data_IF_056938110816
#
_entry.id   IF_056938110816
#
_cell.length_a   1.000
_cell.length_b   1.000
_cell.length_c   1.000
_cell.angle_alpha   90.00
_cell.angle_beta   90.00
_cell.angle_gamma   90.00
#
_symmetry.space_group_name_H-M   'P 1'
#
loop_
_entity.id
_entity.type
_entity.pdbx_description
1 polymer ?
#
# COMPACT_ATOMS: atom_id res chain seq x y z
N UNK A 1 -28.91 33.89 61.45
CA UNK A 1 -29.12 33.12 60.15
C UNK A 1 -27.99 32.40 59.12
N UNK A 2 -27.62 31.23 58.92
CA UNK A 2 -26.27 31.47 57.70
C UNK A 2 -26.81 31.12 56.31
N UNK A 3 -26.76 31.56 55.74
CA UNK A 3 -27.33 31.61 53.96
C UNK A 3 -26.35 30.43 53.24
N UNK A 4 -26.50 29.62 53.13
CA UNK A 4 -25.63 28.60 52.48
C UNK A 4 -26.19 28.80 50.82
N UNK A 5 -25.33 29.27 50.17
CA UNK A 5 -25.40 29.78 49.03
C UNK A 5 -24.92 28.31 47.92
N UNK A 6 -25.90 27.60 47.55
CA UNK A 6 -25.62 26.03 46.95
C UNK A 6 -25.14 25.99 45.29
N UNK A 7 -23.96 26.51 44.87
CA UNK A 7 -23.34 26.38 43.72
C UNK A 7 -23.52 25.60 42.95
N UNK A 8 -24.46 25.36 42.02
CA UNK A 8 -24.94 24.66 41.30
C UNK A 8 -23.63 23.95 40.03
N UNK A 9 -22.78 23.04 39.75
CA UNK A 9 -21.68 22.97 38.75
C UNK A 9 -22.68 22.30 37.61
N UNK A 10 -22.88 23.08 36.86
CA UNK A 10 -23.41 22.86 35.55
C UNK A 10 -22.63 21.91 34.44
N UNK A 11 -22.58 20.52 34.38
CA UNK A 11 -22.09 19.62 33.49
C UNK A 11 -22.28 19.96 32.33
N UNK A 12 -21.21 20.78 31.79
CA UNK A 12 -21.83 20.96 29.93
C UNK A 12 -21.29 19.83 29.00
N UNK A 13 -22.23 18.88 29.18
CA UNK A 13 -21.87 17.44 28.18
C UNK A 13 -22.34 17.97 27.01
N UNK A 14 -21.01 18.48 26.38
CA UNK A 14 -20.98 18.90 25.03
C UNK A 14 -21.20 17.54 24.07
N UNK A 15 -22.26 17.42 23.22
CA UNK A 15 -22.21 16.40 22.05
C UNK A 15 -21.18 15.87 21.30
N UNK A 16 -20.35 14.93 21.51
CA UNK A 16 -19.20 14.88 21.06
C UNK A 16 -19.70 13.57 19.80
N UNK A 17 -19.19 14.49 18.76
CA UNK A 17 -20.01 13.73 17.66
C UNK A 17 -19.28 12.77 17.16
N UNK A 18 -20.09 11.35 17.13
CA UNK A 18 -19.68 9.70 16.89
C UNK A 18 -18.89 9.57 15.62
N UNK A 19 -17.84 9.16 15.93
CA UNK A 19 -16.61 9.07 14.66
C UNK A 19 -17.24 8.16 13.55
N UNK A 20 -16.88 8.16 12.47
CA UNK A 20 -17.34 7.44 11.66
C UNK A 20 -17.47 5.56 11.66
N UNK A 21 -16.11 5.52 12.50
CA UNK A 21 -15.61 3.98 12.66
C UNK A 21 -16.79 3.85 13.77
N UNK A 22 -17.22 4.21 14.85
CA UNK A 22 -18.01 3.92 15.63
C UNK A 22 -19.01 3.68 15.22
N UNK A 23 -19.84 4.52 14.19
CA UNK A 23 -21.42 4.63 13.43
C UNK A 23 -20.96 3.54 12.52
N UNK A 24 -20.22 2.93 12.52
CA UNK A 24 -20.10 1.79 11.61
C UNK A 24 -20.43 0.40 12.09
N UNK A 25 -19.25 0.53 12.94
CA UNK A 25 -19.06 -0.94 13.72
C UNK A 25 -20.45 -0.96 14.99
N UNK A 26 -21.18 -0.20 15.20
CA UNK A 26 -22.64 -0.41 16.08
C UNK A 26 -23.78 -0.17 15.10
N UNK A 27 -23.43 -0.29 13.74
CA UNK A 27 -24.85 0.11 12.44
C UNK A 27 -25.37 -1.02 13.14
N UNK A 28 -26.80 -1.35 12.66
CA UNK A 28 -27.75 -2.61 13.03
C UNK A 28 -28.14 -3.42 11.37
N UNK A 29 -26.86 -2.88 10.59
CA UNK A 29 -26.70 -3.29 9.17
C UNK A 29 -26.29 -4.58 9.46
N UNK A 30 -26.92 -5.96 8.83
CA UNK A 30 -27.14 -7.15 8.71
C UNK A 30 -25.53 -7.58 8.62
N UNK A 31 -25.15 -6.87 7.37
CA UNK A 31 -24.00 -7.60 6.75
C UNK A 31 -22.73 -7.23 7.97
N UNK A 32 -22.54 -5.76 8.37
CA UNK A 32 -21.76 -5.43 9.25
C UNK A 32 -21.75 -5.82 10.30
N UNK A 33 -22.98 -6.62 11.10
CA UNK A 33 -23.44 -7.30 12.48
C UNK A 33 -22.48 -8.75 12.31
N UNK A 34 -22.64 -9.23 11.14
CA UNK A 34 -22.16 -10.82 10.58
C UNK A 34 -20.66 -10.70 10.93
N UNK A 35 -19.80 -9.44 10.38
CA UNK A 35 -18.88 -9.02 10.62
C UNK A 35 -18.24 -9.10 11.89
N UNK A 36 -19.06 -8.23 12.68
CA UNK A 36 -18.86 -7.73 14.17
C UNK A 36 -18.75 -9.35 15.10
N UNK A 37 -20.18 -9.86 14.71
CA UNK A 37 -20.26 -10.89 15.63
C UNK A 37 -19.23 -12.22 15.93
N UNK A 38 -18.47 -11.75 14.39
CA UNK A 38 -17.49 -13.36 14.13
C UNK A 38 -15.85 -12.70 14.31
N UNK A 39 -16.08 -11.23 14.69
CA UNK A 39 -14.84 -10.45 14.66
C UNK A 39 -13.20 -11.31 14.22
N UNK A 40 -13.04 -12.72 15.51
CA UNK A 40 -12.06 -12.94 15.61
C UNK A 40 -11.37 -13.92 14.28
N UNK A 41 -12.55 -14.43 13.78
CA UNK A 41 -12.37 -14.89 12.64
C UNK A 41 -11.79 -14.20 11.36
N UNK A 42 -12.36 -13.19 11.30
CA UNK A 42 -12.00 -11.76 10.78
C UNK A 42 -11.51 -10.83 10.34
N UNK A 43 -10.56 -10.47 11.70
CA UNK A 43 -9.32 -10.15 11.89
C UNK A 43 -9.59 -8.86 11.89
N UNK A 44 -10.54 -7.91 11.56
CA UNK A 44 -11.05 -6.62 10.74
C UNK A 44 -9.89 -5.76 11.77
N UNK A 45 -9.02 -5.22 10.98
CA UNK A 45 -8.50 -3.71 11.36
C UNK A 45 -8.79 -2.60 10.25
N UNK A 46 -9.43 -1.34 10.95
CA UNK A 46 -9.82 -0.11 10.43
C UNK A 46 -9.02 1.16 10.61
N UNK A 47 -8.46 1.68 9.84
CA UNK A 47 -7.79 3.14 10.34
C UNK A 47 -7.86 3.97 9.20
N UNK A 48 -8.35 4.87 10.05
CA UNK A 48 -9.44 6.29 9.04
C UNK A 48 -8.14 7.76 9.70
N UNK A 49 -8.42 8.65 8.53
CA UNK A 49 -8.13 9.91 8.60
C UNK A 49 -8.98 10.56 8.03
N UNK A 50 -10.02 11.99 8.75
CA UNK A 50 -10.88 12.65 8.25
C UNK A 50 -10.01 14.28 8.32
N UNK A 51 -10.09 14.25 7.17
CA UNK A 51 -9.42 15.88 6.20
C UNK A 51 -9.93 17.01 6.82
N UNK A 52 -9.45 17.59 7.85
CA UNK A 52 -10.27 18.71 8.15
C UNK A 52 -10.05 20.20 7.78
N UNK A 53 -10.66 20.90 6.57
CA UNK A 53 -9.75 22.24 6.14
C UNK A 53 -10.34 22.92 7.24
N UNK A 54 -9.55 24.20 7.98
CA UNK A 54 -9.88 25.34 8.43
C UNK A 54 -10.45 26.85 7.32
N UNK A 55 -10.51 27.47 8.15
CA UNK A 55 -11.24 28.96 7.28
C UNK A 55 -10.13 29.37 6.20
N UNK A 56 -9.03 29.15 6.59
CA UNK A 56 -7.46 29.38 5.67
C UNK A 56 -7.23 28.32 5.21
N UNK A 57 -8.10 26.91 4.80
CA UNK A 57 -7.62 26.11 3.96
C UNK A 57 -6.50 25.61 4.51
N UNK A 58 -6.18 25.73 5.93
CA UNK A 58 -5.04 24.74 5.80
C UNK A 58 -5.43 23.15 6.79
N UNK A 59 -4.95 22.42 6.19
CA UNK A 59 -5.36 20.68 6.82
C UNK A 59 -4.73 20.73 8.00
N UNK A 60 -5.82 20.16 8.70
CA UNK A 60 -5.87 18.68 9.89
C UNK A 60 -6.32 17.84 9.87
N UNK A 61 -5.67 16.56 10.38
CA UNK A 61 -6.18 15.20 10.08
C UNK A 61 -6.89 14.90 11.91
N UNK A 62 -8.19 14.18 11.41
CA UNK A 62 -8.30 13.84 12.99
C UNK A 62 -8.72 12.34 12.46
N UNK A 63 -7.54 11.71 12.95
CA UNK A 63 -7.77 10.24 13.48
C UNK A 63 -8.76 9.48 13.82
N UNK A 64 -9.19 8.61 13.57
CA UNK A 64 -9.76 7.34 14.16
C UNK A 64 -9.06 6.04 13.97
N UNK A 65 -9.63 4.80 15.07
CA UNK A 65 -8.84 3.40 14.82
C UNK A 65 -9.47 2.99 15.10
N UNK A 66 -9.74 1.10 14.42
CA UNK A 66 -10.62 -0.10 15.66
C UNK A 66 -9.17 -1.16 15.18
N UNK A 67 -9.08 -2.02 16.01
CA UNK A 67 -8.30 -3.31 16.36
C UNK A 67 -7.24 -3.23 15.33
N UNK A 68 -6.16 -2.04 15.25
CA UNK A 68 -4.97 -1.63 14.53
C UNK A 68 -3.83 -2.37 15.32
N UNK A 69 -3.14 -2.77 14.55
CA UNK A 69 -1.91 -3.85 15.55
C UNK A 69 -1.32 -4.26 14.11
N UNK A 70 0.27 -3.66 14.07
CA UNK A 70 1.05 -3.47 13.57
C UNK A 70 1.67 -5.02 13.76
N UNK A 71 1.92 -5.70 14.82
CA UNK A 71 2.26 -7.04 15.06
C UNK A 71 1.44 -8.83 14.62
N UNK A 72 0.17 -8.17 14.37
CA UNK A 72 -0.66 -8.97 13.31
C UNK A 72 -0.70 -8.89 12.52
N UNK A 73 -0.36 -10.15 11.94
CA UNK A 73 0.02 -10.55 10.38
C UNK A 73 -1.43 -10.48 9.58
N UNK A 74 -1.65 -9.49 8.22
CA UNK A 74 -2.01 -9.36 7.41
C UNK A 74 -1.53 -9.18 6.32
N UNK A 75 -2.10 -10.20 5.63
CA UNK A 75 -0.95 -10.75 3.97
C UNK A 75 -1.59 -9.41 3.02
N UNK A 76 -0.91 -8.12 2.86
CA UNK A 76 -1.17 -6.48 2.09
C UNK A 76 -1.90 -6.96 0.96
N UNK A 77 -1.56 -8.02 -0.05
CA UNK A 77 -2.60 -8.64 -1.19
C UNK A 77 -1.43 -7.43 -2.24
N UNK A 78 -2.57 -6.61 -2.92
CA UNK A 78 -2.03 -5.20 -3.97
C UNK A 78 -1.94 -4.38 -3.43
N UNK A 79 -1.98 -3.96 -2.21
CA UNK A 79 -1.37 -2.63 -1.60
C UNK A 79 -0.11 -2.20 -1.44
N UNK A 80 0.88 -3.34 -1.67
CA UNK A 80 2.20 -3.26 -2.05
C UNK A 80 2.50 -2.20 -3.34
N UNK A 81 1.47 -2.78 -3.83
CA UNK A 81 2.14 -1.60 -5.67
C UNK A 81 2.54 -0.43 -5.83
N UNK A 82 1.40 0.25 -4.76
CA UNK A 82 1.75 1.67 -4.14
C UNK A 82 3.17 2.48 -4.04
N UNK A 83 3.53 1.80 -3.05
CA UNK A 83 5.21 2.03 -2.77
C UNK A 83 5.90 1.52 -3.71
N UNK A 84 5.75 0.63 -4.52
CA UNK A 84 6.96 0.36 -5.75
C UNK A 84 6.99 1.15 -6.37
N UNK A 85 5.51 2.15 -6.98
CA UNK A 85 5.20 2.89 -8.27
C UNK A 85 5.83 3.92 -7.44
N UNK A 86 6.11 4.38 -6.38
CA UNK A 86 6.39 5.71 -5.53
C UNK A 86 8.29 5.72 -5.64
N UNK A 87 8.60 4.56 -5.23
CA UNK A 87 9.89 4.09 -5.13
C UNK A 87 10.56 4.83 -7.00
N UNK A 88 9.84 3.97 -7.78
CA UNK A 88 10.10 3.60 -9.10
C UNK A 88 10.60 4.61 -9.20
N UNK A 89 9.41 5.90 -9.36
CA UNK A 89 9.22 7.27 -9.82
C UNK A 89 10.07 8.28 -9.69
N UNK A 90 10.73 8.17 -7.82
CA UNK A 90 11.71 8.73 -7.21
C UNK A 90 13.17 8.45 -7.64
N UNK A 91 13.56 6.59 -8.15
CA UNK A 91 14.52 6.21 -8.74
C UNK A 91 14.84 6.90 -10.25
N UNK A 92 13.50 7.02 -11.10
CA UNK A 92 13.46 7.36 -12.30
C UNK A 92 14.03 9.10 -12.15
N UNK A 93 13.56 9.59 -11.61
CA UNK A 93 13.87 11.30 -11.53
C UNK A 93 14.96 11.63 -11.00
N UNK A 94 15.52 11.05 -10.79
CA UNK A 94 17.08 11.14 -10.58
C UNK A 94 17.85 10.82 -11.88
N UNK A 95 17.76 10.51 -12.43
CA UNK A 95 18.22 10.03 -14.00
C UNK A 95 17.53 11.13 -14.99
N UNK A 96 18.49 11.79 -15.42
CA UNK A 96 18.17 13.13 -16.30
C UNK A 96 17.83 12.97 -18.23
N UNK A 97 18.24 11.35 -17.96
CA UNK A 97 18.26 10.75 -19.31
C UNK A 97 16.44 10.06 -19.46
N UNK A 98 16.30 10.10 -18.54
CA UNK A 98 14.64 9.38 -18.36
C UNK A 98 13.70 10.13 -18.00
N UNK A 99 12.34 9.76 -18.56
CA UNK A 99 11.32 10.30 -17.76
C UNK A 99 10.05 9.48 -18.07
N UNK A 100 8.87 9.47 -17.58
CA UNK A 100 7.67 8.88 -17.79
C UNK A 100 7.43 8.02 -18.90
N UNK A 101 7.67 8.29 -19.96
CA UNK A 101 7.03 8.27 -21.16
C UNK A 101 8.60 7.53 -22.03
N UNK A 102 9.49 7.42 -21.35
CA UNK A 102 11.12 6.70 -21.73
C UNK A 102 10.47 5.03 -22.24
N UNK A 103 10.42 4.59 -23.37
CA UNK A 103 10.29 3.13 -23.77
C UNK A 103 11.03 2.49 -22.69
N UNK A 104 11.13 1.34 -22.02
CA UNK A 104 11.82 0.34 -21.46
C UNK A 104 11.28 -0.97 -21.92
N UNK A 105 11.87 -1.61 -21.83
CA UNK A 105 12.05 -3.30 -21.89
C UNK A 105 13.24 -4.10 -20.85
N UNK A 106 12.13 -5.02 -19.75
CA UNK A 106 13.40 -6.10 -18.79
C UNK A 106 13.72 -6.86 -20.06
N UNK A 107 14.81 -6.97 -19.76
CA UNK A 107 15.67 -8.06 -20.74
C UNK A 107 14.76 -9.81 -20.28
N UNK A 108 15.15 -10.12 -22.12
CA UNK A 108 14.31 -11.32 -22.21
C UNK A 108 12.98 -11.17 -21.83
N UNK A 109 12.14 -9.69 -21.64
CA UNK A 109 10.57 -9.62 -21.74
C UNK A 109 10.38 -9.48 -22.99
N UNK A 110 9.12 -9.78 -23.52
CA UNK A 110 8.99 -9.95 -25.03
C UNK A 110 7.88 -8.27 -24.64
N UNK A 111 7.39 -7.01 -23.68
CA UNK A 111 7.00 -6.53 -23.97
C UNK A 111 7.58 -4.79 -24.02
N UNK A 112 8.10 -4.34 -24.63
CA UNK A 112 8.37 -2.80 -24.01
C UNK A 112 6.87 -1.55 -23.53
N UNK A 113 7.44 -1.69 -22.79
CA UNK A 113 6.59 -0.56 -21.96
C UNK A 113 7.14 1.14 -21.63
N UNK A 114 6.35 1.93 -20.56
CA UNK A 114 6.92 2.62 -20.20
C UNK A 114 6.27 2.95 -18.66
N UNK A 115 6.74 3.80 -17.64
CA UNK A 115 6.61 3.70 -16.42
C UNK A 115 4.97 4.44 -16.54
N UNK A 116 4.57 5.50 -17.17
CA UNK A 116 3.87 5.75 -17.34
C UNK A 116 1.95 4.56 -17.57
N UNK A 117 2.92 3.87 -19.17
CA UNK A 117 1.62 2.66 -18.88
C UNK A 117 1.48 1.88 -17.78
N UNK A 118 2.95 1.36 -17.29
CA UNK A 118 2.76 0.38 -16.11
C UNK A 118 2.11 1.49 -15.00
N UNK A 119 2.54 2.60 -14.52
CA UNK A 119 1.71 2.92 -13.23
C UNK A 119 0.49 2.92 -13.90
N UNK A 120 -0.16 3.57 -15.16
CA UNK A 120 -1.92 3.29 -15.40
C UNK A 120 -2.31 1.86 -14.73
N UNK A 121 -1.66 0.64 -15.90
CA UNK A 121 -2.27 -0.90 -15.71
C UNK A 121 -2.38 -1.05 -14.20
N UNK A 122 -1.02 -0.41 -13.04
CA UNK A 122 -0.86 -0.67 -11.97
C UNK A 122 -2.23 -0.49 -11.37
N UNK A 123 -2.54 1.02 -11.39
CA UNK A 123 -3.75 1.35 -10.40
C UNK A 123 -5.08 1.14 -11.23
N UNK A 124 -5.36 0.63 -12.29
CA UNK A 124 -6.37 0.82 -13.40
C UNK A 124 -6.98 -0.87 -13.07
N UNK A 125 -5.83 -1.98 -13.35
CA UNK A 125 -6.04 -3.56 -13.14
C UNK A 125 -5.08 -3.83 -12.63
N UNK A 126 -4.87 -3.41 -11.15
CA UNK A 126 -3.39 -4.00 -10.64
C UNK A 126 -2.27 -5.15 -11.47
N UNK A 127 -2.31 -4.74 -12.22
CA UNK A 127 -1.67 -5.51 -13.04
C UNK A 127 -0.01 -6.01 -12.15
N UNK A 128 -0.20 -7.19 -12.24
CA UNK A 128 0.91 -7.75 -11.49
C UNK A 128 2.32 -7.74 -12.63
N UNK A 129 2.09 -8.20 -13.98
CA UNK A 129 3.19 -7.80 -15.11
C UNK A 129 4.31 -6.51 -15.21
N UNK A 130 2.78 -5.01 -15.09
CA UNK A 130 3.71 -4.19 -14.34
C UNK A 130 4.46 -3.72 -13.20
N UNK A 131 3.63 -4.28 -12.33
CA UNK A 131 4.54 -4.29 -10.84
C UNK A 131 5.63 -5.21 -10.93
N UNK A 132 5.72 -5.96 -11.53
CA UNK A 132 7.06 -6.93 -11.38
C UNK A 132 8.41 -6.18 -12.41
N UNK A 133 8.09 -5.37 -13.63
CA UNK A 133 8.66 -4.65 -14.27
C UNK A 133 9.33 -3.96 -13.52
N UNK A 134 8.56 -2.48 -12.50
CA UNK A 134 9.10 -2.10 -11.62
C UNK A 134 9.69 -2.21 -10.34
N UNK A 135 9.19 -3.41 -10.27
CA UNK A 135 10.61 -4.10 -9.13
C UNK A 135 11.63 -4.75 -10.08
N UNK A 136 11.97 -5.23 -11.26
CA UNK A 136 13.26 -4.80 -11.70
C UNK A 136 14.01 -3.93 -11.84
N UNK A 137 13.42 -2.75 -12.02
CA UNK A 137 13.88 -1.31 -12.19
C UNK A 137 14.61 -1.37 -10.56
N UNK A 138 14.09 -1.57 -9.26
CA UNK A 138 14.22 -1.36 -8.13
C UNK A 138 15.61 -2.30 -7.47
N UNK A 139 15.16 -3.55 -7.43
CA UNK A 139 15.41 -4.89 -6.86
C UNK A 139 14.64 -4.62 -5.24
N UNK A 140 14.91 -5.88 -4.22
CA UNK A 140 14.48 -6.27 -3.28
C UNK A 140 14.88 -5.33 -1.89
N UNK A 141 16.54 -5.37 -2.73
CA UNK A 141 16.99 -4.46 -1.35
C UNK A 141 16.97 -3.06 -1.33
N UNK A 142 17.09 -2.41 -2.26
CA UNK A 142 16.90 -1.05 -3.12
C UNK A 142 14.86 -0.45 -1.88
N UNK A 143 14.28 -1.70 -2.36
CA UNK A 143 13.08 -1.35 -2.34
C UNK A 143 12.78 -0.92 -0.82
N UNK A 144 13.23 -2.37 0.16
CA UNK A 144 12.77 -1.88 1.55
C UNK A 144 14.12 -1.51 2.41
N UNK A 145 15.27 -0.86 1.77
CA UNK A 145 15.98 0.36 2.23
C UNK A 145 15.66 1.47 2.37
N UNK A 146 15.01 1.83 1.07
CA UNK A 146 13.84 3.26 0.76
C UNK A 146 12.79 3.14 1.83
N UNK A 147 12.58 1.97 2.17
CA UNK A 147 11.13 2.28 2.60
C UNK A 147 11.67 2.75 4.06
N UNK A 148 12.65 1.78 4.88
CA UNK A 148 13.23 2.11 5.57
C UNK A 148 13.74 3.35 5.98
N UNK A 149 14.66 4.05 5.16
CA UNK A 149 15.08 5.34 5.23
C UNK A 149 13.70 6.16 5.78
N UNK A 150 12.91 6.16 4.92
CA UNK A 150 11.56 6.83 5.19
C UNK A 150 10.60 7.21 6.40
N UNK A 151 11.59 5.90 7.20
CA UNK A 151 10.35 5.62 8.59
C UNK A 151 9.58 4.46 8.17
N UNK A 152 9.50 3.67 7.22
CA UNK A 152 8.20 2.84 6.52
C UNK A 152 8.40 1.51 7.16
N UNK A 153 7.27 0.95 8.10
CA UNK A 153 7.49 -0.31 8.15
C UNK A 153 6.96 -0.95 7.13
N UNK A 154 7.55 -1.68 6.51
CA UNK A 154 7.35 -3.07 5.30
C UNK A 154 8.45 -3.74 5.64
N UNK A 155 7.79 -5.01 4.46
CA UNK A 155 9.11 -6.15 4.40
C UNK A 155 8.20 -6.72 2.74
N UNK A 156 8.87 -6.36 2.03
CA UNK A 156 8.46 -6.67 0.45
C UNK A 156 9.73 -7.82 -0.02
N UNK A 157 9.02 -8.80 0.12
CA UNK A 157 9.73 -10.31 -0.37
C UNK A 157 9.90 -10.26 -1.95
N UNK A 158 8.93 -9.78 -2.61
CA UNK A 158 8.87 -10.91 -3.85
C UNK A 158 7.98 -10.60 -4.91
N UNK A 159 8.19 -10.32 -5.95
CA UNK A 159 7.10 -10.90 -7.15
C UNK A 159 5.76 -10.91 -7.05
N UNK A 160 4.65 -10.49 -8.04
CA UNK A 160 3.66 -10.56 -7.76
C UNK A 160 3.06 -11.88 -8.95
N UNK A 161 2.17 -12.74 -8.38
CA UNK A 161 1.69 -13.67 -9.54
C UNK A 161 2.80 -14.72 -10.78
N UNK A 162 4.03 -14.71 -10.73
CA UNK A 162 4.90 -14.97 -11.22
C UNK A 162 5.66 -16.58 -10.90
N UNK A 163 6.42 -17.61 -11.27
CA UNK A 163 7.40 -18.55 -11.21
C UNK A 163 8.33 -17.95 -10.27
N UNK A 164 9.23 -18.30 -9.37
CA UNK A 164 10.44 -18.17 -8.47
C UNK A 164 9.77 -16.37 -8.25
N UNK A 165 9.06 -16.53 -7.75
CA UNK A 165 8.78 -14.67 -7.31
C UNK A 165 9.96 -14.08 -6.67
N UNK A 166 10.33 -15.22 -5.37
CA UNK A 166 11.04 -14.62 -4.80
C UNK A 166 12.89 -14.73 -5.19
N UNK A 167 13.10 -15.18 -6.58
CA UNK A 167 14.00 -15.27 -6.97
C UNK A 167 14.97 -13.77 -6.52
N UNK A 168 16.26 -13.88 -5.81
CA UNK A 168 16.94 -12.30 -5.44
C UNK A 168 17.87 -11.68 -6.41
N UNK A 169 17.90 -12.37 -7.88
CA UNK A 169 18.52 -11.37 -8.81
C UNK A 169 17.42 -11.09 -9.30
N UNK A 170 17.80 -9.68 -10.24
CA UNK A 170 17.04 -8.74 -10.61
C UNK A 170 17.86 -8.93 -11.95
N UNK A 171 16.33 -8.88 -12.55
CA UNK A 171 16.98 -8.79 -14.53
C UNK A 171 16.71 -7.69 -15.11
N UNK A 172 18.23 -6.97 -15.72
CA UNK A 172 18.21 -5.65 -16.89
C UNK A 172 17.64 -4.95 -16.64
N UNK A 173 17.08 -3.62 -16.82
CA UNK A 173 16.09 -2.96 -17.41
C UNK A 173 16.91 -2.01 -18.76
N UNK A 174 16.35 -1.94 -19.89
CA UNK A 174 16.95 -1.60 -20.57
C UNK A 174 15.94 -0.36 -21.19
N UNK A 175 16.71 0.99 -21.51
CA UNK A 175 15.69 2.39 -21.90
C UNK A 175 16.02 2.44 -23.04
N UNK A 176 14.93 2.71 -24.16
CA UNK A 176 15.22 3.16 -25.40
C UNK A 176 15.24 4.80 -26.06
N UNK A 177 16.08 5.11 -26.57
CA UNK A 177 15.48 6.20 -27.79
C UNK A 177 15.31 5.74 -28.91
N UNK A 178 14.57 6.12 -29.77
CA UNK A 178 15.07 5.94 -31.56
C UNK A 178 15.85 4.62 -31.50
N UNK A 179 15.12 3.52 -31.16
CA UNK A 179 15.69 2.13 -31.22
C UNK A 179 17.00 2.12 -30.98
N UNK A 180 17.87 2.57 -30.52
CA UNK A 180 19.05 2.74 -29.11
C UNK A 180 19.30 2.63 -27.91
N UNK A 181 19.75 1.99 -27.40
CA UNK A 181 20.10 1.75 -25.71
C UNK A 181 20.01 2.80 -25.10
N UNK A 182 19.50 3.96 -24.23
CA UNK A 182 20.24 5.11 -23.94
C UNK A 182 20.62 5.02 -22.56
N UNK A 183 19.84 3.57 -21.53
CA UNK A 183 20.55 3.46 -20.19
C UNK A 183 20.22 2.09 -20.04
N UNK A 184 20.70 1.23 -19.86
CA UNK A 184 20.79 0.16 -18.95
C UNK A 184 20.80 -0.57 -17.34
N UNK A 185 20.02 -0.85 -16.38
CA UNK A 185 20.73 -0.94 -15.34
C UNK A 185 21.66 -2.40 -15.13
N UNK A 186 21.80 -2.24 -14.05
CA UNK A 186 22.76 -3.55 -13.78
C UNK A 186 21.79 -4.58 -12.84
N UNK A 187 22.62 -5.83 -13.67
CA UNK A 187 21.83 -7.11 -12.72
C UNK A 187 22.17 -6.83 -11.00
N UNK A 188 21.22 -6.81 -10.21
CA UNK A 188 21.71 -6.72 -8.78
C UNK A 188 21.17 -8.17 -8.22
N UNK A 189 21.78 -8.84 -7.46
CA UNK A 189 21.88 -10.15 -6.12
C UNK A 189 21.39 -9.49 -4.97
N UNK A 190 20.19 -9.32 -4.64
CA UNK A 190 19.79 -9.10 -3.16
C UNK A 190 19.84 -9.94 -2.03
N UNK A 191 19.85 -9.93 -0.90
CA UNK A 191 20.32 -10.00 0.00
C UNK A 191 18.88 -10.93 0.42
N UNK A 192 18.80 -12.73 0.91
CA UNK A 192 17.93 -13.07 1.54
C UNK A 192 17.51 -12.24 3.08
N UNK A 193 16.47 -11.94 3.33
CA UNK A 193 15.67 -11.34 4.05
C UNK A 193 15.27 -12.26 5.31
N UNK A 194 15.56 -11.91 6.78
CA UNK A 194 15.18 -12.88 8.00
C UNK A 194 13.46 -13.12 7.72
N UNK A 195 13.01 -14.04 8.16
CA UNK A 195 11.24 -14.19 7.94
C UNK A 195 10.82 -13.44 9.50
N UNK A 196 10.03 -12.76 8.63
CA UNK A 196 9.12 -12.44 9.71
C UNK A 196 8.80 -12.73 10.83
N UNK A 197 8.62 -11.96 12.25
CA UNK A 197 8.08 -12.63 13.15
C UNK A 197 7.32 -11.93 13.88
N UNK A 198 5.96 -12.32 13.60
CA UNK A 198 4.70 -11.56 13.53
C UNK A 198 3.54 -12.86 14.41
N UNK A 199 2.36 -12.06 14.86
CA UNK A 199 1.28 -13.04 15.10
C UNK A 199 0.36 -13.10 13.92
N UNK A 200 -0.10 -14.37 13.85
CA UNK A 200 -1.69 -14.78 13.26
C UNK A 200 -0.74 -14.98 11.73
N UNK A 201 0.13 -15.54 11.73
CA UNK A 201 1.22 -15.50 10.41
C UNK A 201 1.26 -17.06 9.69
N UNK A 202 0.58 -17.61 10.07
CA UNK A 202 -0.19 -19.12 9.38
C UNK A 202 -1.92 -18.54 9.17
N UNK A 203 -2.06 -18.93 7.67
CA UNK A 203 -3.82 -18.26 7.41
C UNK A 203 -4.62 -19.82 6.77
N UNK A 204 -5.14 -19.62 6.82
CA UNK A 204 -6.10 -20.83 6.20
C UNK A 204 -6.22 -21.81 6.92
N UNK A 205 -6.73 -23.15 5.74
CA UNK A 205 -6.55 -24.50 6.39
C UNK A 205 -6.20 -25.62 5.49
N UNK A 206 -5.72 -25.33 4.50
CA UNK A 206 -4.66 -25.41 3.45
C UNK A 206 -4.33 -24.42 2.17
N UNK A 207 -3.71 -25.20 0.90
CA UNK A 207 -2.91 -24.26 -0.15
C UNK A 207 -2.61 -24.55 -1.15
N UNK A 208 -2.89 -24.54 -2.25
CA UNK A 208 -2.67 -25.29 -3.63
C UNK A 208 -1.29 -24.82 -3.82
N UNK A 209 -0.37 -26.42 -4.09
CA UNK A 209 1.05 -25.89 -5.22
C UNK A 209 0.84 -27.39 -6.35
N UNK A 210 0.97 -26.32 -7.56
CA UNK A 210 1.15 -27.21 -8.27
C UNK A 210 -0.96 -27.11 -8.69
N UNK A 211 -0.91 -28.93 -8.96
CA UNK A 211 -2.37 -29.33 -8.86
C UNK A 211 -2.48 -30.03 -7.75
N UNK A 212 -1.98 -30.13 -6.23
CA UNK A 212 -2.09 -30.37 -5.05
C UNK A 212 -2.52 -29.78 -4.18
N UNK A 213 -3.42 -29.95 -3.31
CA UNK A 213 -4.04 -29.71 -2.08
C UNK A 213 -2.85 -30.33 -0.85
N UNK A 214 -2.54 -28.94 -0.69
CA UNK A 214 -1.84 -29.51 0.76
C UNK A 214 -3.00 -29.25 2.37
N UNK A 215 -3.52 -30.07 2.79
CA UNK A 215 -3.87 -29.59 4.07
C UNK A 215 -3.26 -29.40 5.02
N UNK A 216 -3.42 -28.16 5.45
CA UNK A 216 -2.43 -27.39 6.55
C UNK A 216 -2.35 -26.04 5.95
N UNK A 217 -2.28 -25.44 7.15
CA UNK A 217 -1.94 -23.58 7.14
C UNK A 217 -0.68 -23.15 6.53
N UNK A 218 -1.04 -22.48 5.56
CA UNK A 218 -0.08 -21.66 4.73
C UNK A 218 1.01 -21.03 5.99
N UNK A 219 1.64 -21.00 5.76
CA UNK A 219 3.24 -20.07 6.59
C UNK A 219 3.97 -19.27 6.14
N UNK A 220 3.11 -17.45 6.36
CA UNK A 220 3.54 -16.51 5.45
C UNK A 220 5.01 -15.81 6.05
N UNK A 221 6.06 -16.45 6.93
CA UNK A 221 6.91 -15.49 7.19
C UNK A 221 7.86 -15.30 6.14
N UNK A 222 7.93 -15.71 4.55
CA UNK A 222 8.62 -14.96 3.71
C UNK A 222 7.56 -14.47 2.42
N UNK A 223 6.57 -13.82 3.48
CA UNK A 223 5.36 -12.76 2.30
C UNK A 223 5.31 -11.25 2.76
N UNK A 224 5.32 -10.76 1.89
CA UNK A 224 5.09 -9.37 1.85
C UNK A 224 4.50 -8.88 2.94
N UNK A 225 4.96 -8.21 3.78
CA UNK A 225 4.46 -7.38 4.68
C UNK A 225 4.35 -5.77 4.97
N UNK A 226 2.86 -5.47 4.57
CA UNK A 226 2.64 -3.86 4.75
C UNK A 226 1.47 -3.49 5.52
N UNK A 227 1.53 -2.88 6.83
CA UNK A 227 1.00 -2.95 8.01
C UNK A 227 -0.20 -1.82 7.47
N UNK A 228 -1.15 -1.93 8.21
CA UNK A 228 -2.29 -0.43 7.60
C UNK A 228 -1.77 0.61 8.02
N UNK A 229 -1.52 0.71 9.09
CA UNK A 229 -0.26 2.03 9.52
C UNK A 229 0.58 2.29 8.22
N UNK A 230 1.39 1.52 8.04
CA UNK A 230 2.55 2.02 7.02
C UNK A 230 1.54 2.22 5.58
N UNK A 231 0.44 1.45 4.82
CA UNK A 231 -0.30 1.89 3.79
C UNK A 231 -0.84 2.97 4.34
N UNK A 232 -1.48 3.64 5.35
CA UNK A 232 -2.02 4.95 5.37
C UNK A 232 -1.34 6.00 5.44
N UNK A 233 0.41 5.76 6.27
CA UNK A 233 1.18 6.60 6.07
C UNK A 233 1.70 6.86 4.40
N UNK A 234 1.95 5.96 3.76
CA UNK A 234 2.38 6.06 2.24
C UNK A 234 1.31 6.82 1.98
N UNK A 235 -0.18 6.88 1.73
CA UNK A 235 -1.25 7.64 1.04
C UNK A 235 -0.70 8.60 1.48
N UNK A 236 -0.55 9.34 3.25
CA UNK A 236 -0.72 10.76 3.34
C UNK A 236 0.49 11.47 2.66
N UNK A 237 1.82 11.00 2.82
CA UNK A 237 2.80 11.57 2.17
C UNK A 237 2.33 11.48 0.55
N UNK A 238 1.52 10.75 -0.30
CA UNK A 238 1.38 11.14 -1.32
C UNK A 238 0.45 12.37 -1.38
N UNK A 239 -0.24 12.15 -0.62
CA UNK A 239 -1.40 13.50 -0.46
C UNK A 239 -0.53 14.52 0.04
N UNK A 240 -0.46 14.89 1.05
CA UNK A 240 0.25 15.57 1.99
C UNK A 240 1.46 15.51 2.35
N UNK A 241 2.40 15.51 1.40
CA UNK A 241 3.90 15.46 1.59
C UNK A 241 4.67 16.64 2.84
N UNK A 242 3.51 17.68 2.70
CA UNK A 242 4.07 18.91 3.72
C UNK A 242 3.88 18.18 5.11
N UNK A 243 3.44 17.66 5.26
CA UNK A 243 3.11 17.14 6.73
C UNK A 243 4.58 16.32 7.41
N UNK A 244 5.25 15.90 6.33
CA UNK A 244 6.51 14.87 6.56
C UNK A 244 7.54 15.71 6.47
N UNK A 245 8.90 15.31 7.07
CA UNK A 245 10.36 16.21 6.54
C UNK A 245 10.46 15.70 5.51
N UNK A 246 11.38 16.11 4.79
CA UNK A 246 11.91 16.18 3.38
C UNK A 246 12.57 14.38 3.23
N UNK A 247 13.41 13.99 4.78
CA UNK A 247 13.93 12.36 4.26
C UNK A 247 12.70 11.55 4.67
N UNK A 248 11.73 11.87 4.97
CA UNK A 248 10.74 10.56 4.96
C UNK A 248 9.36 10.90 3.58
N UNK A 249 9.63 12.15 3.22
CA UNK A 249 8.61 11.99 1.36
C UNK A 249 9.38 11.01 0.84
N UNK A 250 8.16 10.88 -0.85
CA UNK A 250 9.23 10.66 -1.93
C UNK A 250 9.41 11.88 -2.79
N UNK A 251 10.50 12.07 -3.24
CA UNK A 251 11.00 12.43 -4.03
C UNK A 251 10.31 13.11 -5.61
N UNK A 252 9.62 12.88 -5.36
CA UNK A 252 8.27 13.18 -6.66
C UNK A 252 8.59 14.53 -7.31
N UNK A 253 8.41 14.90 -8.25
CA UNK A 253 7.96 16.38 -8.88
C UNK A 253 6.92 16.09 -9.21
N UNK A 254 6.13 17.99 -9.26
CA UNK A 254 4.87 18.12 -8.94
C UNK A 254 4.02 17.72 -10.15
N UNK A 255 4.24 17.19 -11.33
CA UNK A 255 3.72 16.63 -12.34
C UNK A 255 3.35 14.59 -12.39
N UNK A 256 4.24 14.08 -11.38
CA UNK A 256 4.79 12.80 -11.44
C UNK A 256 3.81 12.60 -10.06
N UNK A 257 3.56 13.87 -9.31
CA UNK A 257 2.92 13.45 -7.87
C UNK A 257 1.20 13.92 -8.69
N UNK A 258 1.39 14.28 -9.04
CA UNK A 258 -0.44 15.15 -10.03
C UNK A 258 -0.55 13.90 -10.98
N UNK A 259 0.00 13.29 -11.63
CA UNK A 259 0.15 12.05 -12.05
C UNK A 259 -0.79 10.42 -11.86
N UNK A 260 0.29 10.18 -10.34
CA UNK A 260 -0.28 9.38 -9.50
C UNK A 260 -1.22 9.60 -9.06
N UNK A 261 -1.88 11.35 -8.70
CA UNK A 261 -3.21 10.96 -7.68
C UNK A 261 -4.37 10.99 -9.07
N UNK A 262 -3.95 11.47 -10.02
CA UNK A 262 -5.55 11.68 -10.86
C UNK A 262 -5.43 10.22 -11.50
N UNK A 263 -4.69 9.14 -11.58
CA UNK A 263 -4.55 8.08 -12.03
C UNK A 263 -4.91 6.65 -10.97
N UNK A 264 -4.62 7.21 -10.02
CA UNK A 264 -5.30 6.36 -8.15
C UNK A 264 -6.52 6.49 -7.95
N UNK A 265 -6.74 7.58 -8.14
CA UNK A 265 -8.19 8.45 -8.11
C UNK A 265 -9.20 7.59 -9.20
N UNK A 266 -8.86 8.09 -10.09
CA UNK A 266 -9.80 7.42 -11.39
C UNK A 266 -10.60 5.79 -10.92
N UNK A 267 -9.32 4.86 -10.54
CA UNK A 267 -9.94 3.81 -10.32
C UNK A 267 -10.69 3.34 -9.02
N UNK A 268 -10.73 4.66 -8.13
CA UNK A 268 -11.64 4.83 -6.85
C UNK A 268 -13.40 5.41 -7.51
N UNK A 269 -13.49 6.06 -8.54
CA UNK A 269 -14.62 6.13 -8.88
C UNK A 269 -15.19 5.25 -9.85
N UNK A 270 -14.41 4.24 -10.20
CA UNK A 270 -15.32 3.66 -11.34
C UNK A 270 -15.41 2.09 -10.73
N UNK A 271 -14.68 1.33 -10.05
CA UNK A 271 -14.56 0.45 -9.42
C UNK A 271 -15.63 -0.43 -8.24
N UNK A 272 -15.63 0.37 -7.40
CA UNK A 272 -16.33 -0.19 -5.92
C UNK A 272 -17.90 -0.11 -5.91
N UNK A 273 -18.23 0.58 -6.82
CA UNK A 273 -19.94 0.65 -7.23
C UNK A 273 -20.51 -0.13 -8.47
N UNK A 274 -19.64 -1.24 -8.56
CA UNK A 274 -20.86 -2.42 -9.71
C UNK A 274 -20.11 -4.10 -8.75
N UNK A 275 -20.75 -4.36 -8.26
CA UNK A 275 -20.15 -5.88 -8.08
C UNK A 275 -20.13 -6.88 -9.61
N UNK A 276 -19.54 -6.80 -9.92
CA UNK A 276 -19.07 -7.77 -11.35
C UNK A 276 -17.76 -8.46 -10.57
N UNK A 277 -18.33 -9.76 -10.35
CA UNK A 277 -16.88 -10.77 -10.10
C UNK A 277 -15.54 -10.49 -9.74
N UNK A 278 -15.38 -10.27 -8.50
CA UNK A 278 -13.98 -10.68 -7.71
C UNK A 278 -14.00 -12.20 -7.56
N UNK A 279 -13.25 -12.81 -8.88
CA UNK A 279 -12.54 -13.98 -8.84
C UNK A 279 -11.46 -13.62 -7.59
N UNK A 280 -12.18 -14.08 -6.52
CA UNK A 280 -10.60 -14.00 -5.58
C UNK A 280 -10.47 -15.41 -5.04
N UNK A 281 -9.84 -15.05 -5.03
CA UNK A 281 -8.66 -16.43 -4.83
C UNK A 281 -8.58 -16.07 -2.76
N UNK A 282 -10.09 -16.64 -2.57
CA UNK A 282 -10.01 -17.04 -0.84
C UNK A 282 -9.14 -17.84 -0.87
N UNK A 283 -8.27 -17.55 0.14
CA UNK A 283 -7.56 -18.56 1.16
C UNK A 283 -9.01 -18.20 2.21
#
# INVERSE_FOLDING_TARGET
>A
MKYVTLLGILLMMGCASVSPIKKAITSDDAKLNTVMTHLPIHEVQILFSEVVRDKDGKVKFKEDKFQVDDDHYFYPASTVKLPIVLLALEKLNRNKLLNIHTPFKVENDWVTSTFAKDIIAIFAVSSNAAFNRLFEYLGQDEINQQLKDKGINAKIYHRLSIPNSDNLTTTPVLFYKNDSVIYKTETKANQPMAPLQLNSISKGIGYTIGDSLVHQPMHFSKKNYLPIRSLHGILKRLMYPEFFPKAQQFDLTAEDRQFLIDNHGSASQGSWLQPRGFSGYLC
#
